data_IF_808848567016
#
_entry.id   IF_808848567016
#
_cell.length_a   1.000
_cell.length_b   1.000
_cell.length_c   1.000
_cell.angle_alpha   90.00
_cell.angle_beta   90.00
_cell.angle_gamma   90.00
#
_symmetry.space_group_name_H-M   'P 1'
#
loop_
_entity.id
_entity.type
_entity.pdbx_description
1 polymer ?
#
# COMPACT_ATOMS: atom_id res chain seq x y z
N UNK A 1 19.03 -2.94 0.17
CA UNK A 1 18.20 -4.37 0.75
C UNK A 1 17.15 -4.76 -0.06
N UNK A 2 16.75 -5.73 -0.62
CA UNK A 2 15.94 -6.83 -1.81
C UNK A 2 14.40 -6.18 -0.93
N UNK A 3 14.37 -6.01 0.30
CA UNK A 3 12.74 -5.62 1.16
C UNK A 3 12.39 -4.13 0.41
N UNK A 4 13.29 -2.96 0.32
CA UNK A 4 12.92 -1.96 0.09
C UNK A 4 13.27 -1.42 -1.37
N UNK A 5 14.25 -2.45 -2.69
CA UNK A 5 13.95 -2.60 -3.62
C UNK A 5 12.44 -3.27 -3.96
N UNK A 6 12.03 -4.39 -3.64
CA UNK A 6 10.70 -4.50 -4.22
C UNK A 6 9.41 -3.92 -3.23
N UNK A 7 9.38 -3.20 -1.77
CA UNK A 7 8.49 -1.83 -1.95
C UNK A 7 8.79 -0.48 -2.76
N UNK A 8 10.01 -0.51 -3.31
CA UNK A 8 9.88 1.43 -4.17
C UNK A 8 9.80 0.67 -5.70
N UNK A 9 10.17 -0.13 -6.17
CA UNK A 9 9.43 -1.04 -7.59
C UNK A 9 7.85 -1.03 -7.04
N UNK A 10 7.08 -1.90 -6.19
CA UNK A 10 5.72 -1.80 -6.15
C UNK A 10 5.09 -0.25 -6.09
N UNK A 11 5.45 0.51 -5.33
CA UNK A 11 5.13 1.80 -5.32
C UNK A 11 5.53 2.92 -6.41
N UNK A 12 6.46 2.15 -6.95
CA UNK A 12 6.56 2.89 -8.21
C UNK A 12 5.71 2.66 -9.55
N UNK A 13 5.25 1.03 -9.44
CA UNK A 13 4.46 0.40 -10.75
C UNK A 13 3.38 0.78 -10.35
N UNK A 14 2.48 1.01 -9.18
CA UNK A 14 1.54 1.47 -8.47
C UNK A 14 1.21 3.01 -8.65
N UNK A 15 2.20 4.10 -8.58
CA UNK A 15 2.19 5.76 -9.03
C UNK A 15 2.11 5.91 -10.69
N UNK A 16 2.74 4.81 -11.44
CA UNK A 16 2.58 5.23 -12.78
C UNK A 16 1.14 5.07 -13.70
N UNK A 17 0.45 3.78 -12.67
CA UNK A 17 -1.07 3.30 -13.11
C UNK A 17 -2.07 4.26 -12.63
N UNK A 18 -1.46 4.92 -11.46
CA UNK A 18 -2.45 6.25 -11.11
C UNK A 18 -2.11 7.47 -11.60
N UNK A 19 -1.34 7.61 -12.65
CA UNK A 19 -0.90 8.95 -13.24
C UNK A 19 -1.40 8.43 -14.49
N UNK A 20 -1.65 7.20 -15.12
CA UNK A 20 -2.86 6.55 -16.66
C UNK A 20 -4.16 6.69 -15.97
N UNK A 21 -4.74 6.44 -14.78
CA UNK A 21 -5.73 6.08 -14.42
C UNK A 21 -6.92 7.31 -14.77
N UNK A 22 -7.89 7.94 -15.53
CA UNK A 22 -8.86 8.90 -15.70
C UNK A 22 -9.52 9.05 -14.75
N UNK A 23 -9.27 10.18 -14.37
CA UNK A 23 -9.64 11.39 -13.20
C UNK A 23 -10.55 10.77 -12.86
N UNK A 24 -11.87 10.58 -13.23
CA UNK A 24 -13.35 10.50 -13.07
C UNK A 24 -13.30 8.77 -12.39
N UNK A 25 -12.55 8.08 -12.34
CA UNK A 25 -12.36 6.80 -11.49
C UNK A 25 -12.41 6.42 -10.27
N UNK A 26 -11.05 7.91 -10.19
CA UNK A 26 -10.48 7.53 -9.20
C UNK A 26 -11.28 7.61 -7.64
N UNK A 27 -11.86 8.48 -7.22
CA UNK A 27 -13.07 8.53 -6.30
C UNK A 27 -14.51 8.33 -6.54
N UNK A 28 -14.25 7.53 -7.78
CA UNK A 28 -16.05 6.85 -7.59
C UNK A 28 -16.29 5.51 -6.94
N UNK A 29 -17.25 5.70 -6.44
CA UNK A 29 -17.59 4.72 -5.18
C UNK A 29 -17.82 3.10 -6.62
N UNK A 30 -17.33 2.08 -6.26
CA UNK A 30 -16.87 1.12 -7.15
C UNK A 30 -18.21 -0.51 -6.72
N UNK A 31 -18.46 -0.44 -7.33
CA UNK A 31 -20.14 -1.40 -6.69
C UNK A 31 -19.12 -3.20 -6.08
N UNK A 32 -18.42 -3.27 -7.47
CA UNK A 32 -17.46 -4.44 -7.07
C UNK A 32 -16.61 -4.39 -5.85
N UNK A 33 -16.16 -3.37 -5.19
CA UNK A 33 -15.37 -2.77 -3.99
C UNK A 33 -15.96 -3.12 -3.19
N UNK A 34 -17.94 -3.13 -3.11
CA UNK A 34 -18.14 -3.13 -1.83
C UNK A 34 -18.48 -1.04 -1.58
N UNK A 35 -18.83 -0.30 -2.68
CA UNK A 35 -19.04 1.07 -2.78
C UNK A 35 -17.76 1.70 -2.22
N UNK A 36 -16.50 1.03 -2.03
CA UNK A 36 -15.63 1.47 -2.07
C UNK A 36 -14.42 1.92 -2.84
N UNK A 37 -14.26 3.14 -2.93
CA UNK A 37 -13.42 3.71 -4.44
C UNK A 37 -11.63 3.29 -4.01
N UNK A 38 -11.20 3.68 -5.65
CA UNK A 38 -9.91 3.06 -6.09
C UNK A 38 -9.17 4.32 -4.80
N UNK A 39 -9.40 5.26 -4.68
CA UNK A 39 -8.87 6.15 -3.88
C UNK A 39 -8.63 5.95 -2.59
N UNK A 40 -10.07 5.21 -2.15
CA UNK A 40 -10.37 5.03 -0.75
C UNK A 40 -8.88 3.56 -0.14
N UNK A 41 -8.74 2.60 -1.53
CA UNK A 41 -7.59 1.62 -0.88
C UNK A 41 -6.23 2.11 -1.39
N UNK A 42 -6.38 3.43 -1.97
CA UNK A 42 -4.68 3.57 -2.22
C UNK A 42 -4.63 4.83 -0.70
N UNK A 43 -5.37 5.55 -0.81
CA UNK A 43 -5.12 5.99 1.08
C UNK A 43 -4.82 5.17 1.84
N UNK A 44 -5.68 3.82 2.32
CA UNK A 44 -4.93 2.76 2.93
C UNK A 44 -4.05 2.26 3.06
N UNK A 45 -3.22 1.93 1.41
CA UNK A 45 -1.71 1.75 1.05
C UNK A 45 -1.05 2.74 1.83
N UNK A 46 -1.37 3.99 1.61
CA UNK A 46 -0.35 5.45 2.04
C UNK A 46 -0.33 5.05 3.39
N UNK A 47 -1.00 5.53 4.27
CA UNK A 47 -1.35 5.67 5.66
C UNK A 47 -0.61 4.63 6.26
N UNK A 48 -0.60 3.52 5.90
CA UNK A 48 0.25 2.08 6.51
C UNK A 48 1.48 2.71 6.22
N UNK A 49 2.20 2.97 5.52
CA UNK A 49 3.40 3.23 5.16
C UNK A 49 3.81 4.45 6.03
N UNK A 50 2.79 5.48 5.67
CA UNK A 50 3.06 6.91 6.56
C UNK A 50 3.53 6.59 7.87
N UNK A 51 2.19 5.49 8.50
CA UNK A 51 2.43 4.96 9.99
C UNK A 51 3.81 4.46 10.63
N UNK A 52 4.46 3.88 9.52
CA UNK A 52 5.58 3.27 9.84
C UNK A 52 6.74 4.44 9.59
N UNK A 53 6.83 4.84 8.78
CA UNK A 53 7.41 6.54 8.91
C UNK A 53 7.60 7.07 10.09
N UNK A 54 6.45 7.45 10.40
CA UNK A 54 6.16 8.75 11.46
C UNK A 54 6.74 7.64 12.51
N UNK A 55 6.21 6.73 12.60
CA UNK A 55 6.65 5.84 13.98
C UNK A 55 8.45 5.32 14.16
N UNK A 56 8.87 5.67 13.08
CA UNK A 56 10.31 4.68 13.23
C UNK A 56 11.33 5.81 14.34
N UNK A 57 10.65 7.08 14.39
CA UNK A 57 11.76 8.14 15.55
C UNK A 57 11.95 7.60 16.99
N UNK A 58 10.40 7.43 17.28
CA UNK A 58 9.84 7.16 18.65
C UNK A 58 9.67 5.73 18.97
N UNK A 59 10.11 4.78 18.04
CA UNK A 59 10.13 3.56 18.21
C UNK A 59 8.70 2.82 18.37
N UNK A 60 7.72 3.49 18.05
CA UNK A 60 6.14 2.80 18.33
C UNK A 60 5.43 3.15 16.92
N UNK A 61 4.81 1.96 16.64
CA UNK A 61 3.81 2.36 15.02
C UNK A 61 2.93 1.62 15.71
N UNK A 62 1.38 2.10 15.79
CA UNK A 62 0.02 1.97 15.81
C UNK A 62 -0.80 2.07 14.29
N UNK A 63 -0.99 1.00 13.23
CA UNK A 63 -1.79 1.50 12.32
C UNK A 63 -3.64 1.41 12.80
N UNK A 64 -3.57 1.13 13.60
CA UNK A 64 -5.25 1.56 13.82
C UNK A 64 -5.49 2.84 14.47
N UNK A 65 -4.55 3.79 14.61
CA UNK A 65 -4.29 5.25 15.28
C UNK A 65 -3.81 6.21 13.81
N UNK A 66 -4.40 5.60 12.31
CA UNK A 66 -3.60 6.25 11.87
C UNK A 66 -5.07 7.23 11.27
N UNK A 67 -4.33 8.68 10.46
CA UNK A 67 -5.10 9.82 10.09
C UNK A 67 -5.63 9.25 9.05
N UNK A 68 -6.84 9.73 8.85
CA UNK A 68 -7.36 9.15 7.45
C UNK A 68 -7.70 10.06 6.77
N UNK A 69 -6.53 10.93 6.09
CA UNK A 69 -6.41 12.04 5.32
C UNK A 69 -7.35 11.87 3.86
N UNK A 70 -8.59 12.14 3.62
CA UNK A 70 -9.22 12.64 2.50
C UNK A 70 -8.57 13.19 1.63
N UNK A 71 -7.39 13.92 1.44
CA UNK A 71 -7.19 14.23 0.06
C UNK A 71 -6.49 13.34 -0.70
N UNK A 72 -6.15 12.06 0.26
CA UNK A 72 -5.18 10.94 -0.63
C UNK A 72 -6.45 10.46 -1.38
N UNK A 73 -7.77 10.00 -0.74
CA UNK A 73 -8.70 9.03 -1.23
C UNK A 73 -9.33 10.08 -2.46
N UNK A 74 -9.10 11.51 -2.29
CA UNK A 74 -9.97 12.39 -3.35
C UNK A 74 -9.40 12.90 -4.44
N UNK A 75 -8.02 13.06 -3.84
CA UNK A 75 -6.87 13.58 -5.61
C UNK A 75 -5.84 12.96 -6.06
N UNK A 76 -5.74 12.07 -6.92
CA UNK A 76 -4.87 11.49 -7.38
C UNK A 76 -3.58 11.66 -7.62
N UNK A 77 -3.47 13.26 -7.72
CA UNK A 77 -2.14 13.87 -7.96
C UNK A 77 -1.77 14.01 -6.65
N UNK A 78 -2.24 14.33 -5.13
CA UNK A 78 -1.51 14.24 -3.83
C UNK A 78 -1.16 13.14 -3.63
N UNK A 79 -1.82 12.23 -4.05
CA UNK A 79 -1.65 10.61 -3.24
C UNK A 79 -0.25 9.89 -3.91
N UNK A 80 -0.23 10.54 -5.63
CA UNK A 80 1.01 10.11 -6.60
C UNK A 80 2.39 10.95 -5.26
N UNK A 81 2.20 12.09 -5.02
CA UNK A 81 3.16 12.86 -4.49
C UNK A 81 3.35 12.08 -2.72
N UNK A 82 2.81 11.60 -2.31
CA UNK A 82 2.70 10.75 -1.37
C UNK A 82 3.21 9.69 -1.38
N UNK A 83 3.18 8.92 -2.44
CA UNK A 83 4.38 7.34 -2.72
C UNK A 83 5.56 7.81 -3.35
N UNK A 84 5.59 8.79 -3.58
CA UNK A 84 7.06 9.44 -3.68
C UNK A 84 7.69 9.82 -2.89
N UNK A 85 7.32 10.25 -2.14
CA UNK A 85 7.67 10.45 -0.58
C UNK A 85 7.86 9.52 1.02
N UNK A 86 7.07 8.52 0.28
CA UNK A 86 7.74 7.10 1.00
C UNK A 86 8.64 6.47 0.45
N UNK A 87 8.72 6.18 -1.30
CA UNK A 87 9.69 5.57 -1.57
C UNK A 87 11.25 6.59 -1.37
N UNK A 88 11.19 7.63 -1.17
CA UNK A 88 12.52 8.94 -0.59
C UNK A 88 12.80 8.54 0.93
N UNK A 89 11.99 8.27 1.95
CA UNK A 89 11.93 7.86 3.19
C UNK A 89 11.97 6.49 3.66
N UNK A 90 11.72 5.35 3.18
CA UNK A 90 11.80 4.37 3.16
C UNK A 90 12.61 3.44 3.75
N UNK A 91 13.81 3.70 2.84
CA UNK A 91 15.48 3.01 3.58
C UNK A 91 15.83 3.02 4.52
N UNK A 92 15.48 3.23 5.29
CA UNK A 92 16.31 3.43 6.89
C UNK A 92 16.59 1.95 7.53
N UNK A 93 17.71 1.97 8.24
CA UNK A 93 18.27 1.16 9.37
C UNK A 93 17.09 0.30 9.69
N UNK A 94 17.36 -0.89 10.32
CA UNK A 94 16.28 -1.92 10.97
C UNK A 94 16.80 -1.22 12.59
N UNK A 95 15.51 -1.30 13.12
CA UNK A 95 15.44 -1.47 14.51
C UNK A 95 14.40 -1.59 15.44
N UNK A 96 14.44 -2.27 16.39
CA UNK A 96 13.34 -2.78 17.33
C UNK A 96 12.31 -1.34 17.41
N UNK A 97 10.91 -1.65 17.03
CA UNK A 97 9.68 -1.02 17.49
C UNK A 97 8.91 -2.07 18.18
N UNK A 98 7.49 -1.24 18.87
CA UNK A 98 6.62 -1.89 19.54
C UNK A 98 5.31 -1.40 18.37
N UNK A 99 4.18 -2.31 17.96
CA UNK A 99 3.07 -2.31 17.10
C UNK A 99 2.79 -2.11 17.97
N UNK A 100 1.61 -0.86 18.24
CA UNK A 100 0.31 -0.80 19.06
C UNK A 100 -0.86 -1.51 18.28
N UNK A 101 -2.04 -2.13 18.65
CA UNK A 101 -2.88 -2.39 18.28
C UNK A 101 -4.18 -2.22 19.64
N UNK A 102 -5.63 -2.25 18.79
CA UNK A 102 -6.43 -2.29 19.72
C UNK A 102 -7.64 -3.46 19.94
N UNK A 103 -7.67 -4.27 20.60
CA UNK A 103 -8.59 -5.38 20.98
C UNK A 103 -9.57 -5.28 21.94
N UNK A 104 -10.97 -5.29 21.70
CA UNK A 104 -11.84 -4.99 22.52
C UNK A 104 -11.85 -3.53 23.40
N UNK A 105 -11.02 -2.74 22.84
CA UNK A 105 -11.06 -1.47 23.51
C UNK A 105 -9.99 -1.15 24.76
N UNK A 106 -9.28 -2.33 24.80
CA UNK A 106 -7.57 -2.48 25.22
C UNK A 106 -6.81 -1.82 24.21
N UNK A 107 -5.78 -1.43 24.53
CA UNK A 107 -4.58 -0.75 23.83
C UNK A 107 -3.23 -1.93 24.05
N UNK A 108 -3.09 -2.67 23.24
CA UNK A 108 -1.89 -3.77 24.07
C UNK A 108 -0.65 -3.74 22.63
N UNK A 109 0.88 -3.74 23.34
CA UNK A 109 1.88 -4.22 22.49
C UNK A 109 2.12 -4.97 21.97
N UNK A 110 2.59 -5.30 20.49
CA UNK A 110 3.88 -6.50 20.15
C UNK A 110 5.59 -6.14 19.87
N UNK A 111 6.24 -6.96 20.56
CA UNK A 111 7.70 -6.34 19.74
C UNK A 111 7.73 -6.83 18.13
N UNK A 112 8.07 -5.96 17.50
CA UNK A 112 8.54 -6.08 16.46
C UNK A 112 9.81 -5.58 15.83
N UNK A 113 9.90 -4.91 14.86
CA UNK A 113 11.34 -4.60 14.04
C UNK A 113 11.09 -3.83 12.69
N UNK A 114 11.57 -2.66 12.43
CA UNK A 114 11.65 -1.92 11.13
C UNK A 114 11.41 -2.52 9.81
N UNK A 115 12.34 -3.84 9.53
CA UNK A 115 12.32 -4.47 8.47
C UNK A 115 11.09 -5.38 8.79
N UNK A 116 10.81 -5.87 9.36
CA UNK A 116 9.55 -6.78 9.63
C UNK A 116 8.26 -6.06 9.05
N UNK A 117 7.79 -4.68 9.90
CA UNK A 117 6.87 -3.71 8.91
C UNK A 117 7.00 -3.35 7.91
N UNK A 118 8.25 -2.97 7.12
CA UNK A 118 8.02 -3.10 6.19
C UNK A 118 7.38 -3.92 5.21
N UNK A 119 7.87 -5.09 5.16
CA UNK A 119 7.30 -6.58 4.80
C UNK A 119 6.29 -6.69 4.94
N UNK A 120 5.94 -6.36 6.14
CA UNK A 120 4.01 -6.20 6.38
C UNK A 120 3.67 -5.40 5.53
N UNK A 121 3.69 -4.03 5.38
CA UNK A 121 3.22 -3.25 4.56
C UNK A 121 3.59 -3.20 2.73
N UNK A 122 4.45 -4.05 2.73
CA UNK A 122 4.61 -4.67 0.98
C UNK A 122 3.64 -5.52 0.74
N UNK A 123 3.44 -6.47 1.75
CA UNK A 123 2.63 -7.51 1.45
C UNK A 123 0.74 -6.78 1.42
N UNK A 124 0.95 -6.09 2.32
CA UNK A 124 -0.62 -5.28 2.86
C UNK A 124 -1.20 -4.07 1.57
N UNK A 125 0.35 -3.84 0.86
CA UNK A 125 0.05 -3.07 -0.57
C UNK A 125 -0.44 -3.82 -1.86
N UNK A 126 0.77 -5.31 -1.87
CA UNK A 126 0.26 -6.17 -2.83
C UNK A 126 -1.42 -6.43 -3.21
N UNK A 127 -1.85 -6.62 -1.66
CA UNK A 127 -3.36 -7.27 -1.54
C UNK A 127 -4.18 -6.32 -2.09
N UNK A 128 -3.72 -5.18 -1.80
CA UNK A 128 -4.96 -3.73 -1.63
C UNK A 128 -4.65 -3.52 -3.46
N UNK A 129 -3.48 -3.32 -3.78
CA UNK A 129 -3.15 -3.41 -5.28
C UNK A 129 -4.06 -4.51 -6.26
N UNK A 130 -4.16 -6.03 -5.85
CA UNK A 130 -5.50 -6.86 -6.50
C UNK A 130 -6.71 -6.12 -6.12
N UNK A 131 -7.19 -5.76 -5.17
CA UNK A 131 -8.66 -4.85 -4.83
C UNK A 131 -8.73 -3.80 -6.29
N UNK A 132 -7.35 -3.12 -6.30
CA UNK A 132 -7.59 -1.82 -6.92
C UNK A 132 -7.67 -1.86 -8.38
N UNK A 133 -6.49 -3.21 -8.60
CA UNK A 133 -6.92 -4.30 -10.06
C UNK A 133 -8.24 -4.55 -10.45
N UNK A 134 -9.35 -4.94 -9.79
CA UNK A 134 -10.15 -4.83 -9.97
C UNK A 134 -11.27 -3.94 -10.36
N UNK A 135 -10.98 -2.89 -9.45
CA UNK A 135 -11.74 -1.23 -9.43
C UNK A 135 -11.15 -0.43 -11.02
N UNK A 136 -9.85 -0.68 -11.01
CA UNK A 136 -10.05 -0.61 -12.51
C UNK A 136 -10.12 -1.04 -13.70
N UNK A 137 -10.70 -2.37 -13.81
CA UNK A 137 -10.90 -3.04 -14.89
C UNK A 137 -13.22 -3.17 -14.74
N UNK A 138 -13.06 -2.43 -13.97
CA UNK A 138 -14.38 -2.09 -13.56
C UNK A 138 -14.73 -1.10 -14.37
N UNK A 139 -14.10 0.59 -14.09
CA UNK A 139 -13.96 1.43 -14.82
C UNK A 139 -13.60 1.61 -16.07
N UNK A 140 -12.81 0.69 -16.66
CA UNK A 140 -11.78 1.08 -17.63
C UNK A 140 -11.69 0.07 -18.31
N UNK A 141 -10.77 -0.09 -19.65
CA UNK A 141 -10.53 -1.44 -20.31
C UNK A 141 -8.74 -1.06 -20.41
N UNK A 142 -8.28 -0.53 -19.56
CA UNK A 142 -6.93 0.01 -19.06
C UNK A 142 -6.05 -1.89 -19.19
N UNK A 143 -5.34 -1.86 -19.74
CA UNK A 143 -4.05 -2.86 -19.53
C UNK A 143 -2.93 -2.77 -18.49
N UNK A 144 -3.32 -3.66 -17.52
CA UNK A 144 -2.47 -3.44 -16.28
C UNK A 144 -1.30 -4.54 -16.09
N UNK A 145 -0.20 -4.74 -15.62
CA UNK A 145 0.59 -5.45 -15.47
C UNK A 145 0.59 -6.66 -15.33
N UNK A 146 1.25 -8.08 -15.63
CA UNK A 146 0.52 -9.29 -14.59
C UNK A 146 1.01 -9.21 -13.14
N UNK A 147 2.07 -8.51 -13.31
CA UNK A 147 2.72 -8.86 -12.00
C UNK A 147 1.67 -7.73 -10.97
N UNK A 148 1.17 -6.52 -11.66
CA UNK A 148 0.01 -5.62 -10.43
C UNK A 148 -0.83 -6.73 -9.59
N UNK A 149 -0.78 -6.46 -8.31
CA UNK A 149 -1.64 -7.11 -7.19
C UNK A 149 -1.52 -8.65 -7.12
N UNK A 150 -0.11 -9.08 -7.53
CA UNK A 150 0.19 -10.84 -7.33
C UNK A 150 1.50 -10.62 -6.81
N UNK A 151 1.39 -11.62 -5.95
CA UNK A 151 2.82 -11.81 -4.66
C UNK A 151 4.12 -12.09 -5.64
N UNK A 152 5.14 -11.97 -5.44
CA UNK A 152 6.05 -12.54 -6.23
C UNK A 152 6.67 -13.79 -6.46
N UNK A 153 6.02 -14.79 -5.14
CA UNK A 153 5.99 -16.17 -4.64
C UNK A 153 4.89 -16.73 -6.01
N UNK A 154 3.81 -16.02 -6.82
CA UNK A 154 2.57 -16.60 -7.36
C UNK A 154 3.39 -16.27 -9.03
N UNK A 155 4.15 -15.55 -9.25
CA UNK A 155 4.63 -14.31 -10.24
C UNK A 155 5.92 -16.20 -10.28
N UNK A 156 6.68 -16.41 -9.70
CA UNK A 156 7.67 -17.42 -9.84
C UNK A 156 7.25 -18.30 -10.31
N UNK A 157 6.08 -18.62 -9.12
CA UNK A 157 5.59 -20.19 -9.13
C UNK A 157 4.47 -20.55 -10.69
N UNK A 158 4.09 -19.25 -11.38
CA UNK A 158 3.42 -19.25 -13.05
C UNK A 158 4.84 -19.42 -13.91
N UNK A 159 5.56 -18.93 -13.41
CA UNK A 159 6.91 -19.09 -14.54
C UNK A 159 7.30 -20.60 -14.31
N UNK A 160 7.37 -21.36 -13.33
CA UNK A 160 8.04 -22.81 -13.42
C UNK A 160 6.87 -23.87 -13.78
N UNK A 161 5.79 -23.39 -14.15
CA UNK A 161 4.48 -24.05 -14.23
C UNK A 161 4.06 -23.99 -16.13
N UNK A 162 5.27 -22.69 -16.69
CA UNK A 162 4.93 -22.66 -18.15
C UNK A 162 6.12 -22.78 -18.75
N UNK A 163 6.61 -23.59 -17.93
CA UNK A 163 7.98 -24.78 -18.62
C UNK A 163 7.89 -25.81 -18.72
#
# INVERSE_FOLDING_TARGET
>A
MRIFESSIDTLEQFKQILQELPSDCYAAPCEVLSNASIGQHTRHVIELYLCLLNGYECSEVSYDKRERDKRIENDATFAIGQLQYIQDELERPNKEVQMGYELQGEENFLPSNYYREVMYNLEHAIHHHALIKIGIQYFTSMELPESFGVAPSTMQYRKECAQ
#
